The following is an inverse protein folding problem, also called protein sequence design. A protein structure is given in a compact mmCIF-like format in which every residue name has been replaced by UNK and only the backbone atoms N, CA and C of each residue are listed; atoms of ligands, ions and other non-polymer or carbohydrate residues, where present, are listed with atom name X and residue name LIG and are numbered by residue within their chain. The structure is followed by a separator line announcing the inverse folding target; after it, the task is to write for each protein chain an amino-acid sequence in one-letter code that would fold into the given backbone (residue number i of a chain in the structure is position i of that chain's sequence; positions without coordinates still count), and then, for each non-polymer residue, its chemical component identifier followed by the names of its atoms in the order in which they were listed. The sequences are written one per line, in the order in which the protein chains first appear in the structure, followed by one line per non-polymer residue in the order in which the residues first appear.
data_IF_112002344255
#
_entry.id   IF_112002344255
#
_cell.length_a   1.000
_cell.length_b   1.000
_cell.length_c   1.000
_cell.angle_alpha   90.00
_cell.angle_beta   90.00
_cell.angle_gamma   90.00
#
_symmetry.space_group_name_H-M   'P 1'
#
loop_
_entity.id
_entity.type
_entity.pdbx_description
1 polymer ?
#
# COMPACT_ATOMS: atom_id res chain seq x y z
N UNK A 1 -18.73 -22.77 9.85
CA UNK A 1 -18.88 -22.03 8.26
C UNK A 1 -18.57 -23.48 7.03
N UNK A 2 -19.12 -23.43 6.54
CA UNK A 2 -18.83 -24.11 5.37
C UNK A 2 -17.79 -23.66 4.68
N UNK A 3 -17.05 -24.23 3.67
CA UNK A 3 -15.86 -23.82 3.13
C UNK A 3 -16.80 -22.77 1.53
N UNK A 4 -16.09 -21.47 1.46
CA UNK A 4 -16.67 -20.86 0.51
C UNK A 4 -15.80 -20.09 -0.30
N UNK A 5 -15.71 -19.92 -1.31
CA UNK A 5 -14.43 -19.69 -2.34
C UNK A 5 -14.29 -18.35 -2.31
N UNK A 6 -13.38 -17.52 -2.14
CA UNK A 6 -13.29 -15.76 -2.00
C UNK A 6 -12.14 -15.52 -2.86
N UNK A 7 -12.85 -14.33 -3.84
CA UNK A 7 -11.86 -13.91 -4.79
C UNK A 7 -11.05 -12.40 -4.78
N UNK A 8 -9.92 -12.57 -4.52
CA UNK A 8 -8.85 -11.40 -4.24
C UNK A 8 -8.92 -10.63 -5.35
N UNK A 9 -8.75 -9.52 -5.42
CA UNK A 9 -8.74 -8.49 -6.81
C UNK A 9 -7.94 -7.55 -6.28
N UNK A 10 -6.40 -7.15 -7.34
CA UNK A 10 -6.03 -6.13 -6.68
C UNK A 10 -5.27 -5.56 -8.11
N UNK A 11 -4.65 -4.47 -8.14
CA UNK A 11 -3.79 -3.85 -9.40
C UNK A 11 -2.38 -3.99 -8.97
N UNK A 12 -1.56 -4.80 -10.32
CA UNK A 12 -0.53 -5.51 -10.05
C UNK A 12 0.72 -4.44 -9.77
N UNK A 13 0.64 -4.10 -8.24
CA UNK A 13 1.45 -3.84 -7.54
C UNK A 13 2.09 -4.14 -6.35
N UNK A 14 2.63 -3.84 -5.38
CA UNK A 14 3.01 -4.48 -4.34
C UNK A 14 2.07 -3.69 -2.90
N UNK A 15 2.16 -2.39 -3.01
CA UNK A 15 1.29 -1.92 -2.59
C UNK A 15 -0.10 -1.74 -2.32
N UNK A 16 -0.20 -2.46 -3.78
CA UNK A 16 -2.15 -2.98 -4.02
C UNK A 16 -2.16 -4.50 -3.40
N UNK A 17 -1.49 -5.11 -4.01
CA UNK A 17 -1.63 -7.32 -3.21
C UNK A 17 -1.08 -7.20 -1.84
N UNK A 18 -0.03 -6.91 -1.33
CA UNK A 18 0.64 -7.44 -0.51
C UNK A 18 0.25 -7.15 0.81
N UNK A 19 -0.70 -6.21 1.26
CA UNK A 19 -1.56 -5.79 2.15
C UNK A 19 -3.01 -6.88 2.18
N UNK A 20 -3.21 -7.12 1.62
CA UNK A 20 -4.76 -7.99 0.98
C UNK A 20 -3.92 -10.00 1.52
N UNK A 21 -2.63 -9.93 1.27
CA UNK A 21 -2.25 -11.52 1.35
C UNK A 21 -2.11 -11.78 2.90
N UNK A 22 -1.98 -11.25 4.25
CA UNK A 22 -1.86 -11.82 5.52
C UNK A 22 -3.52 -12.39 5.78
N UNK A 23 -4.66 -11.86 4.91
CA UNK A 23 -6.33 -11.61 5.23
C UNK A 23 -6.23 -13.13 4.16
N UNK A 24 -5.66 -12.85 2.79
CA UNK A 24 -5.95 -14.26 2.11
C UNK A 24 -5.74 -15.64 3.38
N UNK A 25 -4.43 -15.54 3.81
CA UNK A 25 -3.46 -16.72 4.37
C UNK A 25 -4.02 -16.91 5.21
N UNK A 26 -4.92 -16.07 5.82
CA UNK A 26 -6.10 -16.53 7.26
C UNK A 26 -7.55 -17.29 6.88
N UNK A 27 -7.73 -16.50 5.40
CA UNK A 27 -8.81 -17.56 4.80
C UNK A 27 -8.76 -18.60 4.58
N UNK A 28 -7.46 -18.69 3.64
CA UNK A 28 -6.85 -20.52 3.24
C UNK A 28 -7.22 -21.57 4.40
N UNK A 29 -5.83 -20.57 5.59
CA UNK A 29 -6.24 -21.37 7.06
C UNK A 29 -7.23 -21.73 7.48
N UNK A 30 -8.76 -21.22 6.96
CA UNK A 30 -9.79 -21.78 7.63
C UNK A 30 -10.32 -22.51 6.66
N UNK A 31 -9.96 -22.62 5.42
CA UNK A 31 -10.41 -23.92 4.90
C UNK A 31 -11.48 -23.31 3.90
N UNK A 32 -11.13 -21.71 3.46
CA UNK A 32 -12.11 -21.17 2.06
C UNK A 32 -10.92 -21.22 0.90
N UNK A 33 -11.66 -21.54 -0.05
CA UNK A 33 -10.86 -21.58 -1.39
C UNK A 33 -10.98 -20.06 -1.83
N UNK A 34 -9.42 -19.61 -2.26
CA UNK A 34 -8.86 -18.37 -2.29
C UNK A 34 -8.05 -18.36 -3.56
N UNK A 35 -8.60 -17.18 -3.69
CA UNK A 35 -8.46 -16.86 -5.75
C UNK A 35 -7.89 -15.59 -6.15
N UNK A 36 -7.23 -15.65 -6.20
CA UNK A 36 -7.29 -13.83 -6.84
C UNK A 36 -7.14 -13.78 -8.25
N UNK A 37 -7.08 -12.57 -8.37
CA UNK A 37 -7.21 -12.22 -10.04
C UNK A 37 -6.63 -10.53 -10.09
N UNK A 38 -5.35 -10.54 -10.86
CA UNK A 38 -4.53 -9.46 -11.13
C UNK A 38 -3.94 -9.33 -12.04
N UNK A 39 -2.79 -7.98 -12.53
CA UNK A 39 -2.54 -8.18 -13.91
C UNK A 39 -0.91 -8.90 -13.94
N UNK A 40 -0.43 -9.25 -15.24
CA UNK A 40 0.19 -9.67 -15.38
C UNK A 40 1.48 -9.96 -14.81
N UNK A 41 1.98 -8.69 -14.35
CA UNK A 41 3.51 -8.69 -13.42
C UNK A 41 3.46 -9.91 -12.17
N UNK A 42 2.22 -10.10 -11.46
CA UNK A 42 2.06 -10.91 -10.49
C UNK A 42 1.53 -11.59 -10.02
N UNK A 43 0.66 -12.21 -11.43
CA UNK A 43 0.73 -13.46 -11.47
C UNK A 43 1.36 -14.74 -11.03
N UNK A 44 2.55 -14.77 -11.21
CA UNK A 44 4.02 -15.35 -11.30
C UNK A 44 4.60 -15.66 -9.71
N UNK A 45 4.74 -14.54 -9.09
CA UNK A 45 4.55 -14.38 -7.80
C UNK A 45 3.35 -15.19 -7.00
N UNK A 46 2.52 -14.47 -7.35
CA UNK A 46 1.09 -15.32 -6.33
C UNK A 46 0.93 -16.76 -6.60
N UNK A 47 0.98 -17.46 -7.32
CA UNK A 47 1.24 -18.95 -7.38
C UNK A 47 2.37 -19.29 -6.84
N UNK A 48 3.47 -18.77 -6.99
CA UNK A 48 4.52 -18.98 -6.24
C UNK A 48 4.53 -19.14 -5.01
N UNK A 49 3.94 -18.61 -3.78
CA UNK A 49 2.88 -18.70 -2.57
C UNK A 49 1.89 -19.52 -2.27
N UNK A 50 1.75 -19.97 -3.27
CA UNK A 50 0.28 -21.35 -3.36
C UNK A 50 -1.08 -20.79 -4.27
N UNK A 51 -0.96 -19.42 -4.43
CA UNK A 51 -2.58 -19.03 -4.75
C UNK A 51 -3.02 -20.10 -5.74
N UNK A 52 -4.28 -20.00 -6.36
CA UNK A 52 -4.62 -19.83 -7.25
C UNK A 52 -4.82 -18.73 -7.92
N UNK A 53 -4.30 -18.13 -9.23
CA UNK A 53 -4.19 -16.83 -9.93
C UNK A 53 -4.44 -17.06 -11.04
N UNK A 54 -5.64 -15.82 -11.54
CA UNK A 54 -5.98 -15.60 -12.64
C UNK A 54 -5.21 -13.96 -13.10
N UNK A 55 -5.27 -13.78 -14.56
CA UNK A 55 -5.33 -12.31 -14.67
C UNK A 55 -6.26 -12.12 -15.53
N UNK A 56 -6.22 -10.23 -14.76
CA UNK A 56 -7.13 -9.89 -15.46
C UNK A 56 -6.63 -8.48 -15.24
N UNK A 57 -7.28 -7.58 -16.23
CA UNK A 57 -6.79 -5.93 -16.59
C UNK A 57 -5.56 -5.86 -16.94
N UNK A 58 -5.05 -4.50 -17.14
CA UNK A 58 -3.88 -4.10 -17.55
C UNK A 58 -2.88 -3.67 -16.29
N UNK A 59 -1.74 -3.58 -16.54
CA UNK A 59 -0.74 -2.80 -15.91
C UNK A 59 -1.11 -1.42 -15.29
N UNK A 60 -0.37 -0.91 -14.44
CA UNK A 60 -0.80 0.73 -13.93
C UNK A 60 -0.11 1.32 -15.59
N UNK A 61 1.22 0.76 -15.58
CA UNK A 61 2.34 1.57 -16.73
C UNK A 61 1.85 1.54 -18.14
N UNK A 62 0.99 0.80 -18.37
CA UNK A 62 0.18 0.10 -19.81
C UNK A 62 -0.63 1.10 -19.66
N UNK A 63 -1.60 1.18 -18.67
CA UNK A 63 -2.86 2.74 -18.02
C UNK A 63 -2.46 3.89 -18.56
N UNK A 64 -1.12 4.04 -18.06
CA UNK A 64 -0.65 5.41 -18.02
C UNK A 64 0.12 5.47 -19.13
N UNK A 65 0.57 4.77 -20.12
CA UNK A 65 0.90 4.62 -20.84
C UNK A 65 0.03 4.99 -22.19
N UNK A 66 -1.35 4.82 -22.19
CA UNK A 66 -2.79 4.77 -22.18
C UNK A 66 -3.25 6.04 -22.57
N UNK A 67 -3.04 6.50 -20.88
CA UNK A 67 -3.80 8.02 -20.77
C UNK A 67 -2.94 9.08 -21.27
N UNK A 68 -1.51 8.90 -21.38
CA UNK A 68 -0.34 10.46 -21.32
C UNK A 68 -0.31 9.81 -22.71
N UNK A 69 0.04 8.86 -23.74
CA UNK A 69 0.96 8.59 -24.62
C UNK A 69 2.34 8.44 -23.88
N UNK A 70 2.57 7.75 -22.95
CA UNK A 70 3.71 7.23 -22.90
C UNK A 70 4.88 8.50 -22.15
N UNK A 71 3.90 9.84 -21.87
CA UNK A 71 4.26 10.69 -20.99
C UNK A 71 4.20 10.56 -19.62
N UNK A 72 4.88 11.05 -18.73
CA UNK A 72 4.76 11.43 -17.14
C UNK A 72 3.10 11.35 -17.11
N UNK A 73 2.52 11.30 -15.92
CA UNK A 73 0.89 11.44 -15.38
C UNK A 73 1.63 13.38 -14.80
N UNK A 74 0.87 14.10 -15.16
CA UNK A 74 0.58 15.04 -14.72
C UNK A 74 0.90 15.44 -13.57
N UNK A 75 1.37 16.53 -13.13
CA UNK A 75 1.16 17.19 -11.18
C UNK A 75 1.01 18.03 -11.23
N UNK A 76 0.39 18.20 -10.12
CA UNK A 76 0.37 19.85 -9.72
C UNK A 76 1.89 20.84 -9.24
N UNK A 77 1.90 21.95 -9.34
CA UNK A 77 2.68 22.74 -8.75
C UNK A 77 3.55 22.06 -7.55
N UNK A 78 2.85 21.99 -6.78
CA UNK A 78 3.35 21.12 -5.62
C UNK A 78 3.65 19.33 -5.19
N UNK A 79 4.11 19.43 -6.95
CA UNK A 79 4.33 17.93 -7.00
C UNK A 79 3.12 16.61 -6.85
N UNK A 80 2.59 17.21 -6.20
CA UNK A 80 1.01 16.59 -5.95
C UNK A 80 0.52 15.56 -7.20
N UNK A 81 0.21 14.47 -7.57
CA UNK A 81 -1.06 14.09 -8.67
C UNK A 81 -1.81 14.87 -9.30
N UNK A 82 -2.30 14.58 -10.34
CA UNK A 82 -3.18 16.04 -10.51
C UNK A 82 -4.50 14.68 -10.78
N UNK A 83 -5.45 15.69 -9.63
CA UNK A 83 -6.72 14.54 -9.04
C UNK A 83 -7.52 14.28 -10.40
N UNK A 84 -7.59 15.00 -11.67
CA UNK A 84 -8.35 14.59 -12.78
C UNK A 84 -7.92 13.53 -13.22
N UNK A 85 -6.76 13.64 -13.41
CA UNK A 85 -5.49 12.36 -14.49
C UNK A 85 -5.67 10.88 -13.46
N UNK A 86 -5.91 11.32 -12.41
CA UNK A 86 -5.56 10.26 -11.34
C UNK A 86 -7.03 9.76 -11.55
N UNK A 87 -8.34 10.08 -11.46
CA UNK A 87 -9.53 10.00 -11.62
C UNK A 87 -9.75 9.07 -12.83
N UNK A 88 -9.31 9.51 -14.10
CA UNK A 88 -9.42 9.14 -15.35
C UNK A 88 -8.57 8.22 -15.72
N UNK A 89 -7.33 7.59 -14.23
CA UNK A 89 -6.17 6.29 -14.75
C UNK A 89 -7.10 5.54 -14.13
N UNK A 90 -7.57 5.36 -12.45
CA UNK A 90 -7.86 4.29 -11.68
C UNK A 90 -9.84 3.88 -11.87
N UNK A 91 -10.32 4.94 -12.26
CA UNK A 91 -11.95 4.91 -12.04
C UNK A 91 -12.58 4.88 -13.51
N UNK A 92 -11.54 4.65 -14.54
CA UNK A 92 -11.92 4.67 -16.26
C UNK A 92 -10.48 3.50 -16.88
N UNK A 93 -9.58 4.02 -17.03
CA UNK A 93 -8.70 3.45 -18.12
C UNK A 93 -7.75 1.89 -17.76
N UNK A 94 -7.77 1.90 -16.07
CA UNK A 94 -7.78 0.50 -15.30
C UNK A 94 -9.14 -0.09 -14.87
N UNK A 95 -10.20 0.78 -14.84
CA UNK A 95 -11.23 -0.28 -14.48
C UNK A 95 -11.86 -1.11 -15.14
N UNK A 96 -12.04 -0.48 -16.61
CA UNK A 96 -12.63 -0.68 -17.75
C UNK A 96 -12.45 -2.36 -18.26
N UNK A 97 -11.08 -2.74 -18.24
CA UNK A 97 -10.40 -3.55 -18.99
C UNK A 97 -10.67 -4.95 -17.87
N UNK A 98 -10.34 -4.32 -16.43
CA UNK A 98 -10.55 -5.08 -14.97
C UNK A 98 -11.95 -5.84 -14.85
N UNK A 99 -12.72 -4.54 -15.36
CA UNK A 99 -14.51 -5.34 -15.35
C UNK A 99 -14.75 -6.44 -16.12
N UNK A 100 -14.01 -6.17 -17.42
CA UNK A 100 -14.70 -6.79 -18.32
C UNK A 100 -14.16 -7.99 -18.12
N UNK A 101 -13.03 -8.30 -17.55
CA UNK A 101 -11.92 -9.34 -17.29
C UNK A 101 -12.56 -10.69 -15.51
N UNK A 102 -12.76 -9.39 -14.79
CA UNK A 102 -13.43 -10.07 -13.52
C UNK A 102 -14.87 -10.63 -14.57
N UNK A 103 -15.81 -9.80 -15.11
CA UNK A 103 -17.05 -10.21 -14.91
C UNK A 103 -16.92 -11.83 -15.78
N UNK A 104 -15.95 -12.10 -16.53
CA UNK A 104 -15.70 -13.41 -17.02
C UNK A 104 -15.55 -14.12 -16.46
N UNK A 105 -14.25 -14.07 -15.58
CA UNK A 105 -13.88 -14.86 -14.39
C UNK A 105 -14.98 -15.44 -13.16
N UNK A 106 -15.92 -14.06 -12.84
CA UNK A 106 -16.95 -14.64 -11.89
C UNK A 106 -17.87 -15.66 -12.40
N UNK A 107 -18.46 -15.84 -13.87
CA UNK A 107 -18.96 -16.82 -14.49
C UNK A 107 -18.05 -18.21 -14.37
N UNK A 108 -17.11 -18.18 -14.53
CA UNK A 108 -15.90 -19.30 -14.21
C UNK A 108 -15.63 -20.01 -13.15
N UNK A 109 -15.47 -19.17 -11.50
CA UNK A 109 -15.15 -19.29 -10.68
C UNK A 109 -16.16 -19.23 -9.50
N UNK A 110 -17.56 -18.53 -9.63
CA UNK A 110 -18.34 -18.74 -9.08
C UNK A 110 -18.48 -18.18 -7.11
N UNK A 111 -17.52 -17.08 -7.13
CA UNK A 111 -16.80 -16.69 -5.51
C UNK A 111 -18.51 -16.77 -5.16
N UNK A 112 -18.06 -16.63 -3.54
CA UNK A 112 -18.91 -16.42 -2.72
C UNK A 112 -18.92 -14.96 -2.34
N UNK A 113 -17.80 -14.48 -2.62
CA UNK A 113 -17.27 -13.18 -2.11
C UNK A 113 -16.31 -12.67 -2.76
N UNK A 114 -16.64 -11.42 -3.28
CA UNK A 114 -15.07 -10.24 -3.41
C UNK A 114 -14.63 -10.18 -2.79
N UNK A 115 -13.47 -9.48 -2.46
CA UNK A 115 -12.65 -8.73 -1.39
C UNK A 115 -11.64 -7.97 -2.44
N UNK A 116 -11.75 -6.79 -2.90
CA UNK A 116 -10.74 -6.17 -3.97
C UNK A 116 -10.20 -5.12 -2.72
N UNK A 117 -8.91 -4.59 -3.79
CA UNK A 117 -8.38 -3.26 -3.18
C UNK A 117 -8.82 -2.03 -3.19
N UNK A 118 -8.86 -0.94 -2.59
CA UNK A 118 -9.65 0.36 -3.03
C UNK A 118 -9.80 0.86 -4.35
N UNK A 119 -8.24 1.19 -5.14
CA UNK A 119 -8.51 1.18 -6.98
C UNK A 119 -8.85 0.34 -7.82
N UNK A 120 -8.86 -1.25 -7.04
CA UNK A 120 -9.42 -1.88 -8.19
C UNK A 120 -10.82 -2.14 -8.27
N UNK A 121 -11.70 -0.93 -8.63
CA UNK A 121 -12.75 -0.46 -8.80
C UNK A 121 -13.28 -0.90 -9.93
N UNK A 122 -12.98 -1.69 -10.48
CA UNK A 122 -13.41 -2.91 -11.93
C UNK A 122 -13.92 -4.23 -11.03
N UNK A 123 -12.79 -4.75 -10.63
CA UNK A 123 -13.30 -5.95 -9.75
C UNK A 123 -14.70 -5.34 -8.94
N UNK A 124 -15.40 -4.64 -7.88
CA UNK A 124 -16.20 -3.93 -7.53
C UNK A 124 -17.67 -3.85 -8.69
N UNK A 125 -17.46 -3.33 -9.43
CA UNK A 125 -18.26 -3.21 -10.89
C UNK A 125 -18.88 -4.37 -11.29
N UNK A 126 -18.23 -5.46 -11.70
CA UNK A 126 -18.12 -6.54 -12.10
C UNK A 126 -18.93 -7.89 -10.79
N UNK A 127 -18.70 -7.47 -9.74
CA UNK A 127 -19.07 -8.13 -8.40
C UNK A 127 -20.49 -7.71 -8.58
N UNK A 128 -20.93 -6.32 -8.67
CA UNK A 128 -22.44 -5.59 -8.74
C UNK A 128 -23.05 -6.23 -9.52
N UNK A 129 -22.78 -5.98 -10.82
CA UNK A 129 -23.29 -6.50 -11.91
C UNK A 129 -23.74 -8.11 -11.80
N UNK A 130 -23.25 -9.23 -10.98
CA UNK A 130 -23.81 -10.34 -10.75
C UNK A 130 -24.23 -10.62 -9.06
N UNK A 131 -24.49 -9.46 -8.60
CA UNK A 131 -24.91 -9.33 -7.48
C UNK A 131 -23.92 -10.35 -6.22
N UNK A 132 -22.94 -10.38 -6.61
CA UNK A 132 -22.41 -10.98 -5.31
C UNK A 132 -21.40 -9.56 -4.36
N UNK A 133 -21.42 -10.41 -2.94
CA UNK A 133 -21.07 -9.44 -2.08
C UNK A 133 -19.52 -9.23 -2.32
N UNK A 134 -19.12 -7.87 -2.12
CA UNK A 134 -18.02 -7.05 -2.24
C UNK A 134 -17.68 -6.03 -1.11
N UNK A 135 -16.43 -6.80 -0.62
CA UNK A 135 -15.70 -6.32 0.44
C UNK A 135 -14.55 -5.26 -0.43
N UNK A 136 -14.30 -3.70 0.26
CA UNK A 136 -13.13 -3.02 -0.29
C UNK A 136 -12.07 -3.54 0.78
N UNK A 137 -10.62 -3.68 0.25
CA UNK A 137 -9.34 -3.40 1.47
C UNK A 137 -8.99 -1.88 0.79
N UNK A 138 -8.98 -1.25 2.24
CA UNK A 138 -8.57 0.03 2.06
C UNK A 138 -6.70 -0.41 2.13
N UNK A 139 -6.13 0.11 1.54
CA UNK A 139 -4.88 0.54 1.12
C UNK A 139 -4.01 1.77 1.20
N UNK A 140 -4.77 3.10 1.09
CA UNK A 140 -4.40 4.44 1.43
C UNK A 140 -5.23 5.08 2.58
N UNK A 141 -4.74 5.74 3.06
CA UNK A 141 -5.42 6.60 4.89
C UNK A 141 -6.93 7.25 3.91
N UNK A 142 -7.95 6.81 5.00
CA UNK A 142 -9.16 7.97 5.21
C UNK A 142 -9.16 9.08 4.83
N UNK A 143 -9.91 9.61 3.49
CA UNK A 143 -9.71 10.86 3.19
C UNK A 143 -8.37 11.26 2.62
N UNK A 144 -7.99 10.80 1.80
CA UNK A 144 -6.83 10.32 0.63
C UNK A 144 -7.41 10.06 -1.08
N UNK A 145 -8.55 9.69 -1.19
CA UNK A 145 -9.53 9.25 -2.28
C UNK A 145 -9.95 10.42 -2.41
N UNK A 146 -9.83 11.80 -2.49
CA UNK A 146 -10.35 12.86 -2.90
C UNK A 146 -10.75 12.63 -4.77
N UNK A 147 -10.23 11.58 -5.24
CA UNK A 147 -10.52 11.78 -6.67
C UNK A 147 -11.93 11.58 -7.24
N UNK A 148 -12.24 9.97 -6.52
CA UNK A 148 -13.28 9.46 -6.63
C UNK A 148 -14.60 9.86 -6.05
N UNK A 149 -14.13 11.04 -4.85
CA UNK A 149 -15.11 11.72 -4.41
C UNK A 149 -15.72 12.99 -5.44
N UNK A 150 -14.97 13.60 -5.88
CA UNK A 150 -14.60 14.83 -7.01
C UNK A 150 -16.14 14.69 -7.95
N UNK A 151 -16.54 15.50 -8.80
CA UNK A 151 -17.92 15.72 -9.64
C UNK A 151 -17.24 14.97 -10.58
N UNK A 152 -16.21 15.12 -11.01
CA UNK A 152 -16.16 14.27 -12.14
C UNK A 152 -15.81 12.56 -11.94
N UNK A 153 -15.14 12.28 -11.05
CA UNK A 153 -14.80 10.80 -10.33
C UNK A 153 -16.38 10.12 -10.57
N UNK A 154 -16.97 11.11 -9.59
CA UNK A 154 -18.72 10.52 -9.41
C UNK A 154 -19.04 9.87 -10.73
N UNK A 155 -19.12 10.67 -11.67
CA UNK A 155 -19.56 10.91 -12.95
C UNK A 155 -19.14 9.53 -14.17
N UNK A 156 -17.60 9.37 -13.66
CA UNK A 156 -16.85 8.30 -14.47
C UNK A 156 -17.34 7.00 -14.13
N UNK A 157 -17.76 6.98 -12.40
CA UNK A 157 -18.03 5.53 -11.63
C UNK A 157 -19.23 5.29 -11.94
N UNK A 158 -19.97 6.30 -12.04
CA UNK A 158 -21.99 6.32 -12.62
C UNK A 158 -22.11 5.46 -14.06
N UNK A 159 -21.32 6.27 -14.95
CA UNK A 159 -21.02 5.58 -16.17
C UNK A 159 -20.79 4.42 -16.20
N UNK A 160 -19.06 3.68 -15.16
CA UNK A 160 -19.00 2.51 -15.38
C UNK A 160 -19.56 1.67 -15.10
N UNK A 161 -20.12 1.64 -14.10
CA UNK A 161 -21.46 0.63 -13.32
C UNK A 161 -22.77 0.62 -14.48
N UNK A 162 -23.42 1.43 -14.61
CA UNK A 162 -24.30 1.76 -16.11
C UNK A 162 -23.66 0.46 -17.13
N UNK A 163 -22.40 1.01 -17.96
CA UNK A 163 -21.98 0.42 -18.35
C UNK A 163 -21.43 -1.09 -18.95
N UNK A 164 -21.69 -1.32 -17.56
CA UNK A 164 -21.45 -3.23 -17.01
C UNK A 164 -22.73 -3.43 -16.53
N UNK A 165 -24.21 -2.43 -16.76
CA UNK A 165 -25.39 -3.26 -16.55
C UNK A 165 -25.83 -3.14 -14.86
N UNK A 166 -24.67 -2.45 -13.57
CA UNK A 166 -24.90 -2.48 -12.62
C UNK A 166 -25.51 -1.70 -12.08
N UNK A 167 -26.23 -1.55 -11.23
CA UNK A 167 -27.01 -0.35 -10.08
C UNK A 167 -25.96 0.58 -9.45
N UNK A 168 -25.89 1.91 -9.58
CA UNK A 168 -24.66 2.35 -9.07
C UNK A 168 -24.57 2.16 -7.72
N UNK A 169 -24.02 1.88 -7.03
CA UNK A 169 -24.19 1.12 -5.59
C UNK A 169 -22.67 2.01 -4.98
N UNK A 170 -22.52 1.76 -3.83
CA UNK A 170 -21.23 2.77 -3.58
C UNK A 170 -20.24 2.32 -3.41
N UNK A 171 -19.17 3.04 -3.81
CA UNK A 171 -17.47 2.46 -3.96
C UNK A 171 -16.85 1.18 -3.20
N UNK A 172 -17.30 1.14 -2.13
CA UNK A 172 -16.99 0.14 -0.96
C UNK A 172 -17.61 -0.99 -0.89
N UNK A 173 -18.99 -1.09 -1.51
CA UNK A 173 -19.48 -2.38 -1.06
C UNK A 173 -20.17 -2.78 -0.16
N UNK A 174 -20.14 -3.87 0.62
CA UNK A 174 -20.85 -4.28 1.51
C UNK A 174 -19.72 -3.75 2.89
N UNK A 175 -18.43 -3.23 2.70
CA UNK A 175 -17.66 -2.84 4.11
C UNK A 175 -16.81 -2.85 3.42
N UNK A 176 -15.78 -1.88 4.32
CA UNK A 176 -14.54 -1.37 4.43
C UNK A 176 -13.55 -2.40 5.41
N UNK A 177 -12.61 -3.22 4.73
CA UNK A 177 -11.82 -3.94 5.94
C UNK A 177 -10.90 -2.53 5.58
N UNK A 178 -10.60 -1.99 6.77
CA UNK A 178 -9.43 -0.52 7.40
C UNK A 178 -7.84 -1.32 8.44
N UNK A 179 -7.07 -1.13 7.45
CA UNK A 179 -5.39 -1.88 7.85
C UNK A 179 -5.17 0.04 8.66
N UNK A 180 -5.31 0.68 8.68
CA UNK A 180 -5.01 2.22 8.90
C UNK A 180 -5.94 2.20 10.38
N UNK A 181 -4.78 2.81 11.81
CA UNK A 181 -5.12 3.19 12.89
C UNK A 181 -5.76 4.25 12.99
N UNK A 182 -6.64 4.82 13.63
CA UNK A 182 -7.53 5.95 14.22
C UNK A 182 -6.40 7.30 13.83
N UNK A 183 -5.44 7.05 14.64
CA UNK A 183 -4.42 7.94 14.29
C UNK A 183 -3.85 8.35 13.11
N UNK A 184 -3.65 7.60 11.79
CA UNK A 184 -3.58 8.04 10.99
C UNK A 184 -4.44 8.09 9.87
N UNK A 185 -5.86 8.16 10.20
CA UNK A 185 -6.71 8.83 9.15
C UNK A 185 -6.63 10.02 9.32
N UNK A 186 -7.04 10.59 8.24
CA UNK A 186 -7.11 12.50 8.22
C UNK A 186 -9.00 12.75 7.93
N UNK A 187 -8.93 13.15 9.58
CA UNK A 187 -10.28 13.33 9.79
C UNK A 187 -11.24 11.80 10.27
N UNK A 188 -12.51 12.30 10.97
CA UNK A 188 -12.97 11.14 11.07
C UNK A 188 -13.53 10.06 10.14
N UNK A 189 -13.49 8.91 10.10
CA UNK A 189 -13.84 8.08 8.97
C UNK A 189 -15.57 8.46 8.58
N UNK A 190 -15.76 8.61 7.11
CA UNK A 190 -17.34 8.80 6.96
C UNK A 190 -18.00 7.84 7.82
N UNK A 191 -19.49 8.24 8.21
CA UNK A 191 -20.05 7.50 8.96
C UNK A 191 -21.15 6.65 8.07
N UNK A 192 -21.02 6.55 7.40
CA UNK A 192 -22.24 5.71 6.07
C UNK A 192 -21.12 4.69 5.68
N UNK A 193 -19.51 4.27 6.40
CA UNK A 193 -18.81 3.25 6.01
C UNK A 193 -19.34 2.16 6.91
N UNK A 194 -19.58 0.75 6.68
CA UNK A 194 -19.36 -0.17 7.32
C UNK A 194 -18.15 -0.53 7.53
N UNK A 195 -17.27 0.54 8.74
CA UNK A 195 -15.80 -0.24 8.40
C UNK A 195 -15.22 -1.06 9.52
N UNK A 196 -14.81 -2.20 8.79
CA UNK A 196 -13.97 -3.48 9.96
C UNK A 196 -12.84 -2.73 9.80
N UNK A 197 -12.36 -2.92 11.25
CA UNK A 197 -10.82 -2.57 11.49
C UNK A 197 -10.23 -4.07 11.29
N UNK A 198 -8.80 -3.65 10.86
CA UNK A 198 -8.02 -5.02 10.86
C UNK A 198 -6.77 -4.50 11.00
N UNK A 199 -5.74 -5.59 11.98
CA UNK A 199 -4.42 -5.14 12.13
C UNK A 199 -3.68 -5.22 10.53
N UNK A 200 -2.92 -4.24 9.99
CA UNK A 200 -1.70 -4.37 9.39
C UNK A 200 -0.87 -5.29 9.99
N UNK A 201 -0.52 -6.59 8.63
CA UNK A 201 0.38 -7.06 9.36
C UNK A 201 1.63 -7.12 7.92
N UNK A 202 3.13 -6.71 8.49
CA UNK A 202 3.51 -6.71 7.25
C UNK A 202 3.53 -7.92 6.88
N UNK A 203 4.15 -8.31 5.71
CA UNK A 203 4.34 -9.67 4.72
C UNK A 203 5.47 -9.38 3.91
N UNK A 204 6.29 -10.37 4.02
CA UNK A 204 6.94 -10.87 2.91
C UNK A 204 7.15 -11.76 1.95
N UNK A 205 7.83 -12.04 0.81
CA UNK A 205 7.56 -13.35 0.19
C UNK A 205 8.81 -14.29 0.86
N UNK A 206 8.26 -15.76 1.20
CA UNK A 206 9.27 -16.37 1.60
C UNK A 206 10.37 -16.56 1.42
N UNK A 207 11.25 -16.83 1.66
CA UNK A 207 13.06 -16.85 1.13
C UNK A 207 13.77 -16.03 1.29
N UNK A 208 12.85 -14.65 1.59
CA UNK A 208 13.63 -13.26 1.99
C UNK A 208 14.84 -13.52 2.71
N UNK A 209 15.93 -13.21 2.74
CA UNK A 209 17.47 -12.85 3.70
C UNK A 209 17.14 -12.07 4.69
N UNK A 210 16.85 -11.67 5.75
CA UNK A 210 17.93 -11.13 6.44
C UNK A 210 19.27 -10.99 6.35
N UNK A 211 19.78 -9.78 5.57
CA UNK A 211 20.82 -9.21 5.27
C UNK A 211 21.62 -9.19 6.65
N UNK A 212 22.98 -9.62 6.74
CA UNK A 212 23.84 -10.25 7.82
C UNK A 212 24.73 -9.00 7.72
N UNK A 213 24.01 -7.31 8.00
CA UNK A 213 24.96 -6.33 8.25
C UNK A 213 25.24 -6.29 9.59
N UNK A 214 26.53 -5.97 9.75
CA UNK A 214 27.47 -6.14 11.03
C UNK A 214 27.01 -4.69 11.63
N UNK A 215 25.88 -4.94 12.62
CA UNK A 215 25.56 -3.86 13.69
C UNK A 215 26.66 -3.98 14.48
N UNK A 216 27.31 -2.40 14.47
CA UNK A 216 28.49 -1.88 15.27
C UNK A 216 27.39 -1.30 16.57
N UNK A 217 27.98 -2.04 17.33
CA UNK A 217 27.25 -2.18 18.84
C UNK A 217 27.06 -0.60 19.04
N UNK A 218 26.11 -0.15 19.37
CA UNK A 218 26.06 0.90 20.12
C UNK A 218 25.71 2.40 19.00
N UNK A 219 25.88 1.78 17.94
CA UNK A 219 25.12 2.82 16.82
C UNK A 219 23.82 2.74 16.27
N UNK A 220 22.98 3.60 16.16
CA UNK A 220 21.61 3.43 15.61
C UNK A 220 21.16 2.79 14.59
N UNK A 221 20.60 1.91 13.93
CA UNK A 221 20.20 2.07 12.68
C UNK A 221 18.90 2.50 11.88
N UNK A 222 19.24 3.19 10.98
CA UNK A 222 18.72 3.91 9.73
C UNK A 222 18.31 2.76 8.79
N UNK A 223 17.04 2.87 7.96
CA UNK A 223 16.40 2.52 7.40
C UNK A 223 16.25 2.73 6.19
N UNK A 224 16.49 3.02 5.37
CA UNK A 224 16.03 3.84 3.89
C UNK A 224 15.82 3.07 2.79
N UNK A 225 14.06 3.51 2.03
CA UNK A 225 13.92 2.81 1.07
C UNK A 225 12.65 3.60 0.37
N UNK A 226 13.00 3.79 -0.91
CA UNK A 226 12.33 5.18 -1.78
C UNK A 226 11.03 4.16 -2.74
N UNK A 227 10.54 2.92 -2.43
CA UNK A 227 9.58 1.79 -3.30
C UNK A 227 10.36 1.64 -4.28
N UNK A 228 9.50 0.81 -5.19
CA UNK A 228 9.50 0.41 -6.29
C UNK A 228 9.09 1.09 -7.96
N UNK A 229 8.51 2.49 -7.68
CA UNK A 229 7.74 2.58 -9.08
C UNK A 229 8.44 4.46 -9.20
N UNK A 230 8.64 5.03 -8.31
CA UNK A 230 9.25 6.76 -8.60
C UNK A 230 10.83 7.04 -7.75
N UNK A 231 11.32 5.49 -7.74
CA UNK A 231 12.45 5.51 -7.06
C UNK A 231 14.00 6.21 -8.19
N UNK A 232 14.61 6.86 -7.81
CA UNK A 232 15.87 7.45 -8.90
C UNK A 232 16.80 7.22 -8.43
N UNK A 233 17.95 6.82 -9.26
CA UNK A 233 18.97 6.86 -8.47
C UNK A 233 19.88 8.08 -7.69
N UNK A 234 19.42 9.44 -8.60
CA UNK A 234 19.99 10.70 -8.16
C UNK A 234 19.52 10.79 -6.67
N UNK A 235 18.00 10.46 -6.32
CA UNK A 235 17.17 10.54 -5.05
C UNK A 235 17.84 9.86 -3.82
N UNK A 236 18.36 8.48 -4.67
CA UNK A 236 18.93 7.73 -3.14
C UNK A 236 20.12 8.46 -2.98
N UNK A 237 20.97 8.45 -3.95
CA UNK A 237 21.98 9.05 -3.03
C UNK A 237 22.42 10.15 -2.67
N UNK A 238 21.32 11.25 -2.75
CA UNK A 238 21.20 12.19 -2.15
C UNK A 238 20.69 12.09 -0.55
N UNK A 239 20.28 11.10 -0.46
CA UNK A 239 19.16 10.57 0.95
C UNK A 239 20.72 9.61 1.20
N UNK A 240 21.53 8.73 0.81
CA UNK A 240 22.80 8.44 1.12
C UNK A 240 23.50 9.17 1.98
N UNK A 241 24.11 9.63 0.92
CA UNK A 241 24.79 11.09 1.44
C UNK A 241 24.71 11.68 2.72
N UNK A 242 23.32 12.46 2.98
CA UNK A 242 22.63 13.15 3.91
C UNK A 242 22.90 12.21 5.26
N UNK A 243 22.18 10.74 5.06
CA UNK A 243 22.27 10.05 6.30
C UNK A 243 23.96 9.71 6.46
N UNK A 244 24.72 9.28 5.65
CA UNK A 244 25.54 8.77 6.27
C UNK A 244 26.74 9.53 6.72
N UNK A 245 26.58 10.82 6.80
CA UNK A 245 27.20 12.08 7.33
C UNK A 245 27.28 11.90 8.81
N UNK A 246 26.01 10.98 9.33
CA UNK A 246 25.65 11.01 11.05
C UNK A 246 26.09 9.45 11.22
N UNK A 247 26.56 9.77 12.45
CA UNK A 247 27.04 8.43 13.33
C UNK A 247 25.80 7.21 13.66
N UNK A 248 25.67 6.74 11.90
CA UNK A 248 24.77 5.74 11.70
C UNK A 248 25.04 4.37 11.46
N UNK A 249 24.29 2.86 11.58
CA UNK A 249 24.24 2.12 10.04
C UNK A 249 23.39 2.38 9.44
N UNK A 250 23.28 2.52 8.12
CA UNK A 250 22.54 2.49 6.92
C UNK A 250 22.23 1.48 6.46
N UNK A 251 20.92 1.15 6.48
CA UNK A 251 20.62 0.04 5.70
C UNK A 251 19.59 0.67 4.36
N UNK A 252 19.73 0.49 3.50
CA UNK A 252 19.08 0.56 2.10
C UNK A 252 18.44 -0.36 1.09
N UNK A 253 17.46 -0.27 1.01
CA UNK A 253 16.73 -0.76 -0.04
C UNK A 253 16.18 -0.27 -1.19
N UNK A 254 17.13 -0.60 -2.33
CA UNK A 254 16.78 0.21 -3.79
C UNK A 254 16.14 -0.33 -4.61
N UNK A 255 15.59 -1.70 -4.50
CA UNK A 255 14.22 -1.82 -5.52
C UNK A 255 14.87 -2.42 -6.63
N UNK A 256 14.32 -1.50 -7.96
CA UNK A 256 14.67 -2.02 -8.99
C UNK A 256 16.02 -1.20 -9.37
N UNK A 257 16.42 0.15 -8.67
CA UNK A 257 17.51 0.46 -8.81
C UNK A 257 18.99 -0.34 -8.66
N UNK A 258 19.79 0.26 -9.93
CA UNK A 258 20.76 -0.71 -10.17
C UNK A 258 22.25 -0.50 -9.26
N UNK A 259 22.37 -1.00 -7.86
CA UNK A 259 23.55 -0.75 -7.17
C UNK A 259 24.81 -0.06 -7.76
N UNK A 260 25.19 -0.79 -8.71
CA UNK A 260 26.70 0.19 -9.66
C UNK A 260 26.35 1.49 -10.20
N UNK A 261 24.87 2.41 -9.88
CA UNK A 261 24.68 3.55 -10.36
C UNK A 261 24.68 4.50 -9.26
N UNK A 262 24.95 3.85 -8.17
CA UNK A 262 25.44 4.37 -7.22
C UNK A 262 26.50 5.36 -6.75
N UNK A 263 27.48 4.45 -7.30
CA UNK A 263 28.92 4.46 -6.63
C UNK A 263 29.60 3.96 -5.62
N UNK A 264 30.76 4.31 -5.14
CA UNK A 264 31.00 3.99 -3.88
C UNK A 264 30.39 4.71 -2.78
N UNK A 265 30.18 3.96 -1.76
CA UNK A 265 29.61 4.45 -0.46
C UNK A 265 30.35 4.27 0.59
N UNK A 266 29.66 4.95 1.86
CA UNK A 266 30.65 4.58 2.83
C UNK A 266 30.65 3.14 3.56
N UNK A 267 31.89 2.48 4.18
CA UNK A 267 31.27 1.52 4.69
C UNK A 267 30.45 1.35 5.70
N UNK A 268 29.59 2.39 6.14
CA UNK A 268 28.56 2.21 7.14
C UNK A 268 27.08 2.20 6.46
N UNK A 269 27.13 2.04 5.44
CA UNK A 269 26.17 1.86 4.18
C UNK A 269 26.05 0.57 3.33
N UNK A 270 24.73 -0.24 3.67
CA UNK A 270 24.48 -0.95 2.85
C UNK A 270 23.74 -1.33 2.18
N UNK A 271 23.84 -1.98 0.87
CA UNK A 271 22.96 -1.65 -0.25
C UNK A 271 22.42 -3.14 -0.54
N UNK A 272 20.69 -3.47 -0.39
CA UNK A 272 20.19 -4.52 -0.87
C UNK A 272 19.28 -4.21 -1.88
N UNK A 273 19.15 -4.89 -2.85
CA UNK A 273 18.19 -4.54 -4.04
C UNK A 273 16.59 -5.11 -3.44
N UNK A 274 16.43 -5.96 -2.14
CA UNK A 274 15.32 -6.11 -1.34
C UNK A 274 15.33 -6.74 -0.18
N UNK A 275 14.62 -5.99 0.90
CA UNK A 275 15.02 -6.53 2.13
C UNK A 275 13.63 -7.24 2.44
N UNK A 276 13.32 -8.17 2.95
CA UNK A 276 12.21 -8.77 4.56
C UNK A 276 12.15 -7.58 5.42
N UNK A 277 11.35 -6.58 5.13
CA UNK A 277 11.04 -5.54 5.81
C UNK A 277 9.99 -6.06 7.11
N UNK A 278 9.78 -6.75 7.31
CA UNK A 278 9.27 -7.81 8.48
C UNK A 278 9.98 -8.33 9.08
N UNK A 279 10.87 -8.31 8.83
CA UNK A 279 12.17 -9.09 9.67
C UNK A 279 13.25 -8.06 10.47
N UNK A 280 13.49 -7.09 9.16
CA UNK A 280 14.11 -5.98 9.40
C UNK A 280 13.72 -5.14 10.54
N UNK A 281 12.45 -4.94 10.49
CA UNK A 281 11.81 -3.45 10.71
C UNK A 281 12.32 -3.29 12.68
N UNK A 282 11.71 -4.63 12.73
CA UNK A 282 12.26 -4.87 14.62
C UNK A 282 13.33 -3.98 15.25
N UNK A 283 14.94 -4.31 14.08
CA UNK A 283 16.17 -4.18 14.23
C UNK A 283 16.89 -2.19 14.01
N UNK A 284 16.00 -1.52 13.91
CA UNK A 284 15.83 -0.20 12.92
C UNK A 284 15.56 0.81 13.87
N UNK A 285 16.03 1.43 14.46
CA UNK A 285 15.91 2.92 15.16
C UNK A 285 14.72 3.62 14.35
N UNK A 286 15.06 4.19 13.11
CA UNK A 286 14.19 4.84 12.26
C UNK A 286 14.24 4.65 10.60
N UNK A 287 12.91 4.84 10.18
CA UNK A 287 12.68 4.47 8.75
C UNK A 287 12.50 5.54 8.13
N UNK A 288 13.01 5.91 6.71
CA UNK A 288 13.05 7.10 5.77
C UNK A 288 12.60 6.07 4.60
N UNK A 289 11.29 6.41 3.92
CA UNK A 289 10.91 6.29 3.02
C UNK A 289 10.11 7.15 2.36
N UNK A 290 9.32 6.48 1.25
CA UNK A 290 8.97 7.35 0.26
C UNK A 290 7.50 7.41 1.08
N UNK A 291 6.86 7.12 1.20
CA UNK A 291 5.69 7.17 2.15
C UNK A 291 4.63 6.26 1.40
N UNK A 292 5.29 5.05 1.03
CA UNK A 292 4.21 3.99 0.45
C UNK A 292 3.16 3.64 2.00
N UNK A 293 2.10 3.01 1.35
CA UNK A 293 1.25 2.55 3.04
C UNK A 293 1.83 1.07 3.90
N UNK A 294 2.50 0.28 2.90
CA UNK A 294 2.80 -0.58 3.24
C UNK A 294 4.29 -0.91 4.14
N UNK A 295 5.28 0.15 3.97
CA UNK A 295 6.06 0.79 4.63
C UNK A 295 6.03 1.41 6.41
N UNK A 296 4.81 2.36 5.87
CA UNK A 296 4.45 3.18 6.60
C UNK A 296 3.78 2.31 7.74
N UNK A 297 3.30 2.06 7.17
CA UNK A 297 2.20 0.86 8.37
C UNK A 297 3.15 -0.47 8.81
N UNK A 298 4.10 -0.67 8.43
CA UNK A 298 5.31 -1.49 9.03
C UNK A 298 6.15 -1.22 9.82
N UNK A 299 6.91 0.31 9.69
CA UNK A 299 7.22 1.01 10.51
C UNK A 299 6.51 1.48 11.62
N UNK A 300 5.39 1.97 11.87
CA UNK A 300 4.33 1.87 12.82
C UNK A 300 4.26 1.12 13.68
N UNK A 301 3.91 -0.61 12.93
CA UNK A 301 3.73 -1.50 13.79
C UNK A 301 4.64 -1.92 14.84
N UNK A 302 6.01 -1.81 14.41
CA UNK A 302 7.33 -1.89 14.88
C UNK A 302 7.27 -0.66 15.57
N UNK A 303 6.58 0.30 15.95
CA UNK A 303 6.96 1.64 16.56
C UNK A 303 8.63 2.74 16.56
N UNK A 304 8.07 2.49 15.09
CA UNK A 304 9.67 3.11 14.36
C UNK A 304 9.33 4.56 14.03
N UNK A 305 10.19 5.68 14.80
CA UNK A 305 10.01 6.71 14.07
C UNK A 305 9.62 7.29 12.67
N UNK A 306 9.40 8.05 11.39
CA UNK A 306 9.49 7.81 10.11
C UNK A 306 9.75 9.04 9.45
N UNK A 307 10.81 9.10 9.01
CA UNK A 307 10.66 10.22 7.73
C UNK A 307 10.30 9.75 6.13
N UNK A 308 9.22 10.90 5.96
CA UNK A 308 8.36 10.51 4.48
C UNK A 308 9.44 11.26 3.61
N UNK A 309 9.47 11.16 2.62
CA UNK A 309 10.23 11.56 1.26
C UNK A 309 9.18 11.27 -0.04
N UNK A 310 7.97 11.90 0.20
CA UNK A 310 6.93 11.62 -0.63
C UNK A 310 7.32 11.77 -2.59
N UNK A 311 7.71 10.92 -3.04
CA UNK A 311 7.62 10.71 -4.66
C UNK A 311 6.69 11.30 -5.51
N UNK A 312 5.58 10.30 -4.84
CA UNK A 312 3.88 10.48 -6.18
C UNK A 312 3.27 10.26 -5.32
N UNK A 313 2.20 9.79 -5.63
CA UNK A 313 0.91 9.05 -5.55
C UNK A 313 -0.03 9.85 -4.01
N UNK A 314 -0.40 8.46 -3.28
CA UNK A 314 -1.35 9.12 -1.72
C UNK A 314 0.17 9.14 -1.00
N UNK A 315 1.26 9.05 -1.26
CA UNK A 315 2.52 9.73 -0.60
C UNK A 315 2.76 10.81 0.10
N UNK A 316 2.12 11.91 -0.15
CA UNK A 316 2.16 13.02 0.72
C UNK A 316 0.98 13.15 1.84
N UNK A 317 -0.31 12.35 1.51
CA UNK A 317 -1.40 11.93 2.21
C UNK A 317 -0.57 11.18 3.89
N UNK A 318 0.07 10.10 3.44
CA UNK A 318 0.59 9.71 4.23
C UNK A 318 1.32 10.09 5.10
N UNK A 319 2.53 10.61 4.51
CA UNK A 319 3.53 11.64 4.89
C UNK A 319 2.80 12.57 5.83
N UNK A 320 1.94 13.41 5.82
CA UNK A 320 0.80 14.16 6.74
C UNK A 320 0.42 13.95 7.62
N UNK A 321 -0.41 12.33 7.13
CA UNK A 321 -0.58 11.24 8.09
C UNK A 321 0.71 10.98 9.28
N UNK A 322 1.61 10.53 9.13
CA UNK A 322 2.90 10.21 10.18
C UNK A 322 3.18 11.80 10.86
N UNK A 323 2.84 12.94 10.31
CA UNK A 323 3.31 14.35 10.77
C UNK A 323 1.98 14.62 11.80
N UNK A 324 1.30 14.51 11.36
CA UNK A 324 0.13 14.70 12.60
C UNK A 324 -0.21 13.88 13.41
N UNK A 325 0.40 12.66 13.24
CA UNK A 325 0.41 11.92 14.23
C UNK A 325 1.38 11.72 15.56
N UNK A 326 1.93 12.75 14.67
CA UNK A 326 3.95 12.82 16.04
C UNK A 326 4.65 11.88 16.18
N UNK A 327 4.85 10.83 14.69
CA UNK A 327 5.29 10.01 14.83
C UNK A 327 6.69 9.93 14.10
N UNK A 328 6.66 10.98 12.99
CA UNK A 328 7.60 11.34 12.15
C UNK A 328 7.21 12.60 11.86
N UNK A 329 8.28 13.07 10.24
CA UNK A 329 8.10 13.88 9.81
C UNK A 329 7.48 13.82 8.15
N UNK A 330 7.67 14.60 7.55
CA UNK A 330 7.44 14.41 6.06
C UNK A 330 8.15 16.02 5.33
N UNK A 331 9.69 15.21 4.84
CA UNK A 331 10.15 16.63 4.00
C UNK A 331 9.77 16.75 2.54
N UNK A 332 9.07 17.55 1.82
CA UNK A 332 8.71 17.80 0.52
C UNK A 332 9.78 17.61 -0.76
N UNK A 333 9.79 16.78 -1.41
CA UNK A 333 10.99 16.89 -2.21
C UNK A 333 11.71 17.78 -2.80
N UNK A 334 10.69 19.26 -3.27
CA UNK A 334 11.22 20.13 -3.86
C UNK A 334 12.14 20.94 -2.63
N UNK A 335 13.30 21.14 -3.05
CA UNK A 335 14.14 22.29 -2.28
C UNK A 335 14.69 21.41 -0.91
N UNK A 336 14.62 20.29 -0.45
CA UNK A 336 15.21 19.88 0.80
C UNK A 336 16.97 19.81 0.02
N UNK A 337 17.54 20.36 1.40
CA UNK A 337 18.69 20.02 1.28
C UNK A 337 19.49 19.13 2.24
N UNK A 338 21.01 18.46 1.74
CA UNK A 338 21.32 17.32 2.60
C UNK A 338 21.22 17.84 4.09
N UNK A 339 21.68 18.99 4.59
CA UNK A 339 21.55 19.39 6.00
C UNK A 339 20.43 19.25 6.62
N UNK A 340 18.90 19.49 6.09
CA UNK A 340 17.56 19.49 6.04
C UNK A 340 17.40 17.75 6.66
N UNK A 341 17.64 17.09 5.71
CA UNK A 341 17.17 15.79 6.25
C UNK A 341 18.17 14.99 6.53
N UNK A 342 19.39 15.30 6.85
CA UNK A 342 20.59 14.83 8.02
C UNK A 342 20.11 15.19 9.52
N UNK A 343 19.48 16.67 9.38
CA UNK A 343 19.05 17.16 10.83
C UNK A 343 18.09 16.31 10.85
N UNK A 344 16.70 16.01 10.32
CA UNK A 344 15.28 15.89 10.32
C UNK A 344 15.91 14.01 10.92
N UNK A 345 16.43 13.30 10.16
CA UNK A 345 16.70 11.97 10.73
C UNK A 345 18.03 12.34 12.73
N UNK A 346 18.24 13.01 12.39
CA UNK A 346 19.12 13.49 13.76
C UNK A 346 17.83 13.25 15.16
N UNK A 347 17.51 14.67 14.28
CA UNK A 347 15.51 15.05 15.62
C UNK A 347 14.77 13.37 15.89
N UNK A 348 14.19 12.56 14.95
CA UNK A 348 13.81 11.61 14.59
C UNK A 348 14.96 10.35 15.75
N UNK A 349 16.26 10.22 15.95
CA UNK A 349 16.50 9.45 16.54
C UNK A 349 16.95 9.76 18.15
N UNK A 350 16.83 11.51 18.23
CA UNK A 350 17.49 12.04 19.66
C UNK A 350 15.73 12.91 20.77
N UNK A 351 15.08 12.91 19.64
CA UNK A 351 13.80 13.58 20.68
C UNK A 351 13.37 12.27 20.76
N UNK A 352 13.02 12.01 22.43
CA UNK A 352 11.94 11.08 22.74
C UNK A 352 10.75 10.92 22.13
N UNK A 353 9.64 12.45 22.47
CA UNK A 353 8.66 12.76 21.99
C UNK A 353 8.67 11.90 20.60
N UNK A 354 8.98 11.36 19.50
CA UNK A 354 8.71 10.68 18.50
C UNK A 354 8.98 9.13 18.80
N UNK A 355 9.48 8.53 19.84
CA UNK A 355 9.20 7.41 19.97
C UNK A 355 8.36 7.03 21.03
N UNK A 356 8.17 8.12 21.80
CA UNK A 356 6.82 7.56 22.73
C UNK A 356 5.72 8.05 21.79
N UNK A 357 5.40 8.53 20.35
CA UNK A 357 4.15 8.52 19.69
C UNK A 357 4.42 7.31 18.87
N UNK A 358 5.48 6.94 18.64
CA UNK A 358 5.61 5.88 18.04
C UNK A 358 5.36 4.43 18.08
N UNK A 359 5.85 4.24 19.75
CA UNK A 359 5.54 3.36 20.68
C UNK A 359 3.64 2.84 21.21
N UNK A 360 3.39 4.28 21.25
CA UNK A 360 2.00 4.67 21.60
C UNK A 360 0.98 3.59 19.93
N UNK A 361 1.42 4.37 18.72
CA UNK A 361 0.65 4.20 17.60
C UNK A 361 0.84 2.51 17.39
N UNK A 362 2.18 2.01 18.07
CA UNK A 362 2.22 0.20 17.58
C UNK A 362 1.34 -0.16 18.41
N UNK A 363 1.17 0.12 19.83
CA UNK A 363 0.30 -0.30 20.83
C UNK A 363 -1.08 -0.54 20.34
N UNK A 364 -1.65 0.79 19.60
CA UNK A 364 -2.91 0.67 18.90
C UNK A 364 -2.89 -0.12 18.13
N UNK A 365 -1.77 -0.27 16.98
CA UNK A 365 -2.04 -1.31 15.53
C UNK A 365 -2.19 -2.57 16.37
N UNK A 366 -1.26 -2.97 17.33
CA UNK A 366 -1.25 -4.32 18.26
C UNK A 366 -2.59 -4.88 18.50
N UNK A 367 -3.31 -3.55 19.12
CA UNK A 367 -4.90 -3.80 19.74
C UNK A 367 -5.82 -4.37 18.47
N UNK A 368 -5.69 -3.94 17.64
CA UNK A 368 -6.61 -4.16 16.48
C UNK A 368 -7.01 -5.74 15.92
N UNK A 369 -7.68 -5.87 15.57
CA UNK A 369 -8.40 -7.39 15.54
C UNK A 369 -7.28 -8.23 14.22
N UNK A 370 -6.91 -9.07 14.92
CA UNK A 370 -5.93 -9.84 13.39
C UNK A 370 -6.76 -10.13 12.34
N UNK A 371 -6.20 -10.17 11.13
CA UNK A 371 -6.98 -10.45 9.82
C UNK A 371 -7.31 -12.20 9.88
N UNK A 372 -7.54 -12.95 11.00
CA UNK A 372 -8.12 -14.18 10.97
C UNK A 372 -9.32 -14.15 12.40
N UNK A 373 -9.10 -12.99 12.80
CA UNK A 373 -10.20 -12.78 13.81
C UNK A 373 -11.35 -11.78 13.24
N UNK A 374 -11.34 -11.50 11.81
CA UNK A 374 -12.19 -10.39 11.37
C UNK A 374 -13.03 -11.72 10.26
N UNK A 375 -12.58 -12.76 9.70
CA UNK A 375 -12.82 -13.51 8.84
C UNK A 375 -14.63 -13.83 9.40
N UNK A 376 -14.40 -13.94 10.53
CA UNK A 376 -16.14 -14.25 11.07
C UNK A 376 -16.72 -13.03 10.51
N UNK A 377 -16.37 -12.27 10.59
CA UNK A 377 -17.24 -10.85 10.35
C UNK A 377 -17.57 -10.60 8.65
N UNK A 378 -16.52 -10.72 7.89
CA UNK A 378 -16.49 -10.98 6.40
C UNK A 378 -17.21 -11.56 5.92
N UNK A 379 -17.43 -12.94 6.33
CA UNK A 379 -18.27 -14.54 6.11
C UNK A 379 -19.65 -13.96 6.69
N UNK A 380 -19.92 -13.29 7.12
CA UNK A 380 -21.03 -12.55 7.93
C UNK A 380 -21.64 -11.95 6.20
N UNK A 381 -21.17 -11.55 5.65
CA UNK A 381 -21.53 -10.59 4.51
C UNK A 381 -22.35 -11.57 3.81
N UNK A 382 -21.65 -12.54 3.30
CA UNK A 382 -21.88 -13.82 2.44
C UNK A 382 -23.50 -14.25 2.80
N UNK A 383 -23.70 -14.37 4.13
CA UNK A 383 -24.56 -15.19 5.23
C UNK A 383 -26.23 -14.17 4.80
N UNK A 384 -25.48 -12.88 4.83
CA UNK A 384 -26.86 -11.79 4.38
C UNK A 384 -27.50 -11.61 3.74
N UNK A 385 -26.47 -12.08 1.84
CA UNK A 385 -26.69 -11.79 0.60
C UNK A 385 -27.75 -12.80 0.29
N UNK A 386 -27.34 -14.35 0.88
CA UNK A 386 -27.96 -15.61 0.46
C UNK A 386 -29.23 -15.44 0.95
#
# INVERSE_FOLDING_TARGET
MPPSTVLFCGLPAFGHLYPMIPLALAARAAGHRVVFATGAPFVGRLRAIGFETHRVGISIDEGVATLFGGRPAPRRPDGRPDEEGAAALFLDVLARPMAADVTSLLDRVRPDLVVHEETAIGARVAAAARGIPAITHRIVAAGSTEAAGSPAGREIVGRLFSDFGAEPGGLHGDGVLDVFPDRLHRGAPSVQESRIPVRPVPWSEPGGSIPSWPTTAGRPVVYLTLGTIFAQPETFRAAIDAIAALDVELLVALGPVDPASLGEVPPSVHLERFVDQAAVLPSVDVVVHHGGSGTMLGAAAYGRPQLVLPLGADQFYNGEAVTSAGVGRMLEPTGVSADQLAGTVQRLLGELSFRTAADALAREIAAMPHPREVLPTIMDVVSRAA
#
